data_IF_547821432652
#
_entry.id   IF_547821432652
#
_cell.length_a   1.000
_cell.length_b   1.000
_cell.length_c   1.000
_cell.angle_alpha   90.00
_cell.angle_beta   90.00
_cell.angle_gamma   90.00
#
_symmetry.space_group_name_H-M   'P 1'
#
loop_
_entity.id
_entity.type
_entity.pdbx_description
1 polymer ?
#
# COMPACT_ATOMS: atom_id res chain seq x y z
N UNK A 1 -31.29 -4.89 -15.12
CA UNK A 1 -30.84 -3.71 -15.39
C UNK A 1 -29.86 -3.14 -15.28
N UNK A 2 -29.92 -2.38 -16.58
CA UNK A 2 -28.67 -1.69 -17.24
C UNK A 2 -28.16 -0.56 -15.65
N UNK A 3 -26.84 -0.54 -15.36
CA UNK A 3 -26.50 0.02 -14.47
C UNK A 3 -26.05 1.75 -15.35
N UNK A 4 -26.66 2.58 -15.18
CA UNK A 4 -26.67 4.20 -15.73
C UNK A 4 -25.19 4.78 -14.73
N UNK A 5 -24.42 3.57 -14.17
CA UNK A 5 -23.49 4.20 -13.81
C UNK A 5 -21.78 3.40 -14.96
N UNK A 6 -22.46 2.62 -15.62
CA UNK A 6 -21.44 2.12 -16.61
C UNK A 6 -21.17 2.87 -17.55
N UNK A 7 -21.85 3.60 -18.31
CA UNK A 7 -21.34 4.47 -19.45
C UNK A 7 -20.16 5.46 -18.90
N UNK A 8 -21.04 6.30 -17.72
CA UNK A 8 -20.32 7.16 -17.21
C UNK A 8 -18.91 6.40 -16.24
N UNK A 9 -18.39 5.40 -16.39
CA UNK A 9 -16.94 4.66 -15.81
C UNK A 9 -16.48 4.61 -17.57
N UNK A 10 -16.77 3.71 -18.39
CA UNK A 10 -16.73 3.70 -19.28
C UNK A 10 -15.84 5.37 -19.71
N UNK A 11 -16.80 6.34 -19.97
CA UNK A 11 -16.54 7.73 -20.39
C UNK A 11 -15.32 8.08 -19.75
N UNK A 12 -15.14 7.85 -18.25
CA UNK A 12 -13.94 8.51 -17.27
C UNK A 12 -12.51 7.39 -17.95
N UNK A 13 -12.92 5.87 -17.81
CA UNK A 13 -11.85 4.84 -18.04
C UNK A 13 -10.68 5.60 -19.84
N UNK A 14 -11.88 6.37 -20.72
CA UNK A 14 -11.32 6.89 -21.73
C UNK A 14 -10.63 7.94 -21.80
N UNK A 15 -11.23 8.66 -20.80
CA UNK A 15 -10.49 10.07 -20.75
C UNK A 15 -9.06 10.32 -20.10
N UNK A 16 -9.03 9.44 -18.65
CA UNK A 16 -8.00 9.24 -18.13
C UNK A 16 -8.10 7.40 -17.41
N UNK A 17 -6.68 7.02 -17.05
CA UNK A 17 -6.82 5.91 -16.17
C UNK A 17 -7.39 6.51 -15.05
N UNK A 18 -7.73 5.53 -14.13
CA UNK A 18 -8.26 5.44 -13.07
C UNK A 18 -8.50 4.46 -12.06
N UNK A 19 -8.23 4.26 -10.67
CA UNK A 19 -8.24 3.04 -10.02
C UNK A 19 -9.96 2.99 -9.30
N UNK A 20 -10.03 1.78 -8.73
CA UNK A 20 -11.41 1.64 -8.16
C UNK A 20 -11.64 2.81 -7.37
N UNK A 21 -10.97 2.93 -6.18
CA UNK A 21 -11.73 3.81 -5.46
C UNK A 21 -11.77 5.35 -5.92
N UNK A 22 -11.00 5.65 -6.64
CA UNK A 22 -11.59 6.92 -7.71
C UNK A 22 -12.71 7.43 -8.46
N UNK A 23 -12.65 6.33 -9.26
CA UNK A 23 -13.95 5.64 -9.90
C UNK A 23 -15.23 5.09 -8.92
N UNK A 24 -15.30 4.84 -7.93
CA UNK A 24 -16.25 4.83 -7.11
C UNK A 24 -16.53 6.71 -6.80
N UNK A 25 -15.74 7.06 -6.34
CA UNK A 25 -15.68 8.81 -5.52
C UNK A 25 -16.71 9.52 -6.68
N UNK A 26 -15.91 9.70 -8.29
CA UNK A 26 -16.28 10.10 -9.13
C UNK A 26 -17.98 9.71 -9.66
N UNK A 27 -18.18 8.28 -9.69
CA UNK A 27 -19.45 7.69 -9.83
C UNK A 27 -20.52 7.69 -9.08
N UNK A 28 -20.45 7.72 -7.86
CA UNK A 28 -20.87 8.20 -6.66
C UNK A 28 -21.53 6.69 -6.48
N UNK A 29 -21.02 5.87 -5.92
CA UNK A 29 -20.98 4.22 -5.94
C UNK A 29 -20.27 3.62 -4.88
N UNK A 30 -19.75 2.66 -4.55
CA UNK A 30 -19.09 1.94 -3.18
C UNK A 30 -17.93 0.99 -4.36
N UNK A 31 -16.74 1.27 -3.53
CA UNK A 31 -15.83 0.82 -4.01
C UNK A 31 -15.81 -0.81 -4.72
N UNK A 32 -16.74 -1.19 -3.97
CA UNK A 32 -16.96 -2.65 -4.43
C UNK A 32 -18.12 -2.59 -5.75
N UNK A 33 -18.87 -2.18 -6.04
CA UNK A 33 -19.46 -2.03 -7.33
C UNK A 33 -18.93 -0.92 -8.61
N UNK A 34 -17.76 -0.37 -8.22
CA UNK A 34 -16.61 0.09 -9.19
C UNK A 34 -16.01 -1.03 -9.52
N UNK A 35 -15.55 -1.87 -8.55
CA UNK A 35 -15.05 -2.65 -8.93
C UNK A 35 -15.09 -4.21 -9.68
N UNK A 36 -16.44 -4.53 -9.30
CA UNK A 36 -17.14 -5.40 -10.05
C UNK A 36 -17.55 -4.98 -11.56
N UNK A 37 -18.11 -3.62 -11.74
CA UNK A 37 -18.13 -3.10 -13.35
C UNK A 37 -16.47 -2.95 -13.83
N UNK A 38 -15.86 -2.91 -13.07
CA UNK A 38 -14.27 -2.91 -13.71
C UNK A 38 -13.71 -4.42 -14.10
N UNK A 39 -14.47 -5.22 -13.24
CA UNK A 39 -14.10 -6.75 -13.66
C UNK A 39 -14.97 -7.28 -14.96
N UNK A 40 -15.98 -6.77 -15.18
CA UNK A 40 -17.02 -7.10 -16.02
C UNK A 40 -16.35 -6.81 -17.52
N UNK A 41 -15.94 -5.27 -17.19
CA UNK A 41 -15.01 -4.84 -18.68
C UNK A 41 -13.81 -5.75 -18.89
N UNK A 42 -13.22 -6.30 -18.35
CA UNK A 42 -11.88 -6.78 -18.20
C UNK A 42 -12.25 -8.19 -18.47
N UNK A 43 -13.27 -8.32 -18.15
CA UNK A 43 -14.00 -10.08 -18.70
C UNK A 43 -14.08 -9.87 -20.47
N UNK A 44 -14.89 -8.55 -20.37
CA UNK A 44 -15.42 -8.32 -21.92
C UNK A 44 -13.54 -7.83 -22.71
N UNK A 45 -12.83 -7.69 -22.15
CA UNK A 45 -11.18 -7.15 -22.90
C UNK A 45 -11.38 -5.80 -23.20
N UNK A 46 -12.32 -5.32 -22.69
CA UNK A 46 -11.99 -3.71 -23.36
C UNK A 46 -11.45 -2.90 -22.46
N UNK A 47 -11.05 -3.90 -20.67
CA UNK A 47 -10.29 -2.45 -19.90
C UNK A 47 -9.01 -3.40 -19.35
N UNK A 48 -8.03 -2.58 -19.42
CA UNK A 48 -6.61 -3.08 -19.32
C UNK A 48 -6.25 -2.29 -17.85
N UNK A 49 -5.02 -3.06 -17.34
CA UNK A 49 -4.37 -2.13 -16.04
C UNK A 49 -3.43 -1.18 -16.74
N UNK A 50 -3.31 0.06 -17.16
CA UNK A 50 -2.27 0.56 -17.21
C UNK A 50 -1.35 0.91 -16.44
N UNK A 51 -1.06 1.17 -15.55
CA UNK A 51 -0.10 0.69 -14.21
C UNK A 51 -0.39 0.55 -12.84
N UNK A 52 0.60 0.31 -11.88
CA UNK A 52 0.37 -0.04 -11.16
C UNK A 52 0.66 1.40 -9.74
N UNK A 53 -0.22 2.27 -8.92
CA UNK A 53 0.21 2.96 -8.35
C UNK A 53 0.33 2.35 -6.86
N UNK A 54 1.14 3.30 -6.26
CA UNK A 54 1.37 2.81 -4.81
C UNK A 54 0.66 3.30 -4.11
N UNK A 55 -0.06 3.28 -3.12
CA UNK A 55 -0.98 4.23 -2.18
C UNK A 55 -1.11 3.84 -0.65
N UNK A 56 -0.13 4.38 0.23
CA UNK A 56 0.07 4.05 1.29
C UNK A 56 0.97 1.85 1.35
N UNK A 57 0.27 1.54 2.26
CA UNK A 57 1.12 -0.13 1.77
C UNK A 57 0.85 -0.66 0.86
N UNK A 58 0.07 -0.42 -0.31
CA UNK A 58 -0.89 -1.42 -1.19
C UNK A 58 -0.78 -0.49 -2.07
N UNK A 59 -0.33 -1.60 -3.40
CA UNK A 59 -0.25 -1.29 -4.49
C UNK A 59 -2.03 -1.47 -5.21
N UNK A 60 -2.23 -0.49 -6.04
CA UNK A 60 -3.22 -0.04 -6.59
C UNK A 60 -3.83 -0.28 -8.12
N UNK A 61 -4.06 -0.82 -8.73
CA UNK A 61 -4.26 -1.03 -10.38
C UNK A 61 -4.96 0.34 -10.97
N UNK A 62 -4.37 0.70 -12.00
CA UNK A 62 -4.95 1.84 -12.45
C UNK A 62 -5.25 1.45 -13.85
N UNK A 63 -6.76 1.58 -14.11
CA UNK A 63 -7.67 1.10 -15.17
C UNK A 63 -7.52 1.82 -16.16
N UNK A 64 -7.65 1.13 -17.38
CA UNK A 64 -8.01 2.62 -18.59
C UNK A 64 -8.47 1.39 -19.73
N UNK A 65 -9.23 2.28 -20.31
CA UNK A 65 -10.51 1.46 -21.45
C UNK A 65 -9.31 1.47 -22.88
N UNK A 66 -9.52 0.16 -23.52
CA UNK A 66 -9.00 0.36 -24.81
C UNK A 66 -8.34 -0.94 -24.66
N UNK A 67 -7.50 -1.97 -25.65
CA UNK A 67 -7.16 -2.73 -25.66
C UNK A 67 -6.09 -3.07 -25.37
N UNK A 68 -5.34 -3.45 -24.23
CA UNK A 68 -3.80 -3.34 -24.11
C UNK A 68 -3.87 -4.93 -23.10
N UNK A 69 -2.20 -4.85 -22.80
CA UNK A 69 -1.56 -5.71 -22.39
C UNK A 69 -1.24 -5.32 -20.83
N UNK A 70 -2.09 -5.83 -19.63
CA UNK A 70 -2.12 -5.73 -18.52
C UNK A 70 -0.47 -5.30 -17.60
N UNK A 71 -0.48 -4.34 -17.16
CA UNK A 71 1.40 -3.62 -16.52
C UNK A 71 1.60 -4.78 -15.92
N UNK A 72 2.75 -5.40 -15.67
CA UNK A 72 2.95 -6.01 -15.08
C UNK A 72 3.16 -5.72 -12.93
N UNK A 73 2.78 -6.44 -12.19
CA UNK A 73 2.41 -6.07 -10.91
C UNK A 73 3.78 -6.05 -10.45
N UNK A 74 4.92 -5.23 -9.81
CA UNK A 74 5.79 -5.04 -8.97
C UNK A 74 6.28 -5.82 -7.63
N UNK A 75 7.28 -6.53 -7.75
CA UNK A 75 7.33 -7.30 -6.60
C UNK A 75 7.39 -6.60 -5.49
N UNK A 76 6.68 -7.19 -4.35
CA UNK A 76 6.60 -6.95 -3.15
C UNK A 76 7.75 -6.42 -2.65
N UNK A 77 7.95 -5.17 -2.09
CA UNK A 77 9.42 -4.49 -1.16
C UNK A 77 9.75 -5.51 -0.31
N UNK A 78 10.88 -5.80 -0.35
CA UNK A 78 12.17 -6.75 0.53
C UNK A 78 12.03 -5.83 1.82
N UNK A 79 12.02 -6.99 2.61
CA UNK A 79 12.22 -6.06 4.60
C UNK A 79 13.13 -4.65 4.62
N UNK A 80 14.49 -4.95 3.69
CA UNK A 80 15.30 -3.88 3.93
C UNK A 80 15.23 -2.82 3.29
N UNK A 81 14.10 -2.67 1.85
CA UNK A 81 14.00 -1.63 1.42
C UNK A 81 12.74 -1.03 1.70
N UNK A 82 11.53 -1.90 3.31
CA UNK A 82 10.84 -1.32 3.61
C UNK A 82 11.01 -0.55 4.87
N UNK A 83 12.07 -1.51 4.98
CA UNK A 83 12.98 -0.59 6.19
C UNK A 83 13.65 0.67 6.01
N UNK A 84 14.54 1.14 4.75
CA UNK A 84 14.36 1.63 3.89
C UNK A 84 13.97 3.24 4.27
N UNK A 85 12.50 2.57 3.59
CA UNK A 85 11.65 3.54 3.18
C UNK A 85 11.05 3.85 4.81
N UNK A 86 10.73 3.41 5.54
CA UNK A 86 10.44 3.74 7.37
C UNK A 86 11.30 5.24 7.07
N UNK A 87 13.01 4.90 6.96
CA UNK A 87 13.83 5.51 7.55
C UNK A 87 13.76 7.10 7.07
N UNK A 88 14.08 6.78 5.77
CA UNK A 88 13.64 8.12 5.05
C UNK A 88 12.26 8.70 5.43
N UNK A 89 11.61 8.13 5.93
CA UNK A 89 10.18 9.10 6.12
C UNK A 89 10.10 9.43 7.72
N UNK A 90 11.06 8.90 8.54
CA UNK A 90 11.35 9.46 10.07
C UNK A 90 11.64 10.86 10.39
N UNK A 91 11.31 11.55 10.96
CA UNK A 91 11.77 12.41 11.69
C UNK A 91 13.04 12.22 12.34
N UNK A 92 13.15 13.53 12.55
CA UNK A 92 15.21 13.74 13.42
C UNK A 92 14.69 12.95 14.88
N UNK A 93 13.49 13.16 15.28
CA UNK A 93 13.10 13.24 17.06
C UNK A 93 12.86 11.88 17.04
N UNK A 94 12.27 10.96 15.82
CA UNK A 94 11.76 9.70 15.99
C UNK A 94 13.14 8.84 15.35
N UNK A 95 14.07 9.61 14.60
CA UNK A 95 15.34 8.62 14.14
C UNK A 95 15.91 8.62 15.94
N UNK A 96 16.31 9.75 16.62
CA UNK A 96 16.84 9.70 17.76
C UNK A 96 16.45 8.85 19.21
N UNK A 97 15.39 8.78 19.13
CA UNK A 97 14.47 7.87 19.89
C UNK A 97 15.47 6.24 19.86
N UNK A 98 14.48 6.07 18.10
CA UNK A 98 14.94 4.85 17.99
C UNK A 98 16.31 4.19 17.94
N UNK A 99 17.16 5.61 17.86
CA UNK A 99 18.74 5.10 17.88
C UNK A 99 19.33 4.69 19.66
N UNK A 100 18.37 5.83 20.47
CA UNK A 100 18.41 5.75 21.74
C UNK A 100 17.89 3.84 22.38
N UNK A 101 16.86 3.65 21.62
CA UNK A 101 16.21 2.44 21.93
C UNK A 101 16.94 1.16 21.75
N UNK A 102 17.62 1.19 20.56
CA UNK A 102 18.82 0.36 19.61
C UNK A 102 19.84 0.15 20.70
N UNK A 103 20.41 1.16 20.98
CA UNK A 103 21.52 1.44 22.14
C UNK A 103 21.26 0.77 23.73
N UNK A 104 20.08 1.44 24.26
CA UNK A 104 19.01 0.27 25.39
C UNK A 104 19.45 -1.58 25.21
N UNK A 105 18.70 -1.54 23.75
CA UNK A 105 19.22 -2.76 23.89
C UNK A 105 20.26 -3.74 23.71
N UNK A 106 21.21 -3.02 22.92
CA UNK A 106 22.75 -3.87 23.04
C UNK A 106 22.94 -3.40 24.67
N UNK A 107 23.22 -2.96 25.16
CA UNK A 107 24.00 -2.54 26.49
C UNK A 107 22.76 -3.42 27.26
N UNK A 108 23.48 -5.08 27.67
CA UNK A 108 22.57 -6.00 28.61
C UNK A 108 22.75 -5.13 29.69
N UNK A 109 21.56 -4.88 30.33
CA UNK A 109 21.30 -4.51 32.05
C UNK A 109 22.24 -5.19 32.72
N UNK A 110 23.34 -4.52 33.57
CA UNK A 110 24.24 -5.12 34.37
C UNK A 110 23.61 -5.40 35.55
N UNK A 111 23.47 -6.54 36.37
CA UNK A 111 22.69 -6.89 37.57
C UNK A 111 23.54 -5.71 38.43
N UNK A 112 22.38 -5.13 39.37
CA UNK A 112 23.33 -4.49 40.31
C UNK A 112 23.64 -5.17 41.24
N UNK A 113 24.97 -5.30 41.79
CA UNK A 113 25.73 -6.33 42.56
C UNK A 113 25.14 -6.24 44.02
N UNK A 114 24.39 -5.57 44.43
CA UNK A 114 23.64 -6.15 45.71
C UNK A 114 22.42 -6.74 45.11
N UNK A 115 22.00 -6.63 44.21
CA UNK A 115 20.57 -7.58 43.37
C UNK A 115 21.05 -8.82 43.28
N UNK A 116 22.71 -9.07 43.44
CA UNK A 116 23.20 -10.28 42.79
C UNK A 116 24.22 -10.95 43.96
N UNK A 117 24.30 -9.89 44.65
CA UNK A 117 24.59 -10.76 46.18
C UNK A 117 23.31 -11.05 47.48
N UNK A 118 22.35 -10.23 47.22
CA UNK A 118 21.22 -10.76 47.96
C UNK A 118 20.43 -12.22 46.86
N UNK A 119 20.34 -12.07 45.27
CA UNK A 119 19.82 -13.38 45.09
C UNK A 119 20.61 -14.12 44.58
N UNK A 120 21.47 -14.13 44.17
CA UNK A 120 22.53 -15.10 43.91
C UNK A 120 22.80 -15.27 42.22
N UNK A 121 23.98 -14.95 41.59
CA UNK A 121 23.90 -15.01 40.12
C UNK A 121 23.80 -16.38 39.47
N UNK A 122 22.66 -16.63 38.45
CA UNK A 122 22.28 -17.79 38.36
C UNK A 122 22.78 -17.65 36.80
#
# INVERSE_FOLDING_TARGET
MKSARLPKVIDLLQRIGCTAPELAAKVYCTERSAQQMINRLRIAGTVHIQEWRRSGRVLVAVYRYGIGTDAVKPPPLTPMERLRRFRERESLDDKAFRLARERGKRLKPRRDPLVAALFGER
#
